data_IF_673066325442
#
_entry.id   IF_673066325442
#
_cell.length_a   1.000
_cell.length_b   1.000
_cell.length_c   1.000
_cell.angle_alpha   90.00
_cell.angle_beta   90.00
_cell.angle_gamma   90.00
#
_symmetry.space_group_name_H-M   'P 1'
#
loop_
_entity.id
_entity.type
_entity.pdbx_description
1 polymer ?
#
# COMPACT_ATOMS: atom_id res chain seq x y z
N UNK A 1 -12.61 11.28 13.40
CA UNK A 1 -13.16 10.48 14.00
C UNK A 1 -11.56 9.35 13.71
N UNK A 2 -10.57 9.40 15.26
CA UNK A 2 -9.35 8.48 15.07
C UNK A 2 -9.67 7.93 14.56
N UNK A 3 -10.70 6.62 15.26
CA UNK A 3 -10.64 5.04 15.01
C UNK A 3 -10.40 4.72 13.62
N UNK A 4 -10.36 5.92 12.91
CA UNK A 4 -10.84 5.22 11.31
C UNK A 4 -9.02 4.79 10.86
N UNK A 5 -8.03 5.40 11.62
CA UNK A 5 -6.32 4.83 11.26
C UNK A 5 -6.23 3.42 11.30
N UNK A 6 -6.93 2.55 12.11
CA UNK A 6 -6.92 1.38 12.27
C UNK A 6 -7.22 0.14 11.19
N UNK A 7 -8.54 0.74 10.61
CA UNK A 7 -9.38 0.54 9.81
C UNK A 7 -8.52 0.17 8.24
N UNK A 8 -7.96 1.55 8.71
CA UNK A 8 -7.25 2.25 6.83
C UNK A 8 -5.77 1.19 7.00
N UNK A 9 -5.21 0.78 7.64
CA UNK A 9 -4.47 0.27 8.04
C UNK A 9 -4.43 -1.65 7.33
N UNK A 10 -5.45 -2.24 8.12
CA UNK A 10 -6.56 -3.56 7.55
C UNK A 10 -6.60 -3.50 6.34
N UNK A 11 -7.28 -2.21 5.98
CA UNK A 11 -7.86 -2.42 4.61
C UNK A 11 -6.70 -2.85 3.09
N UNK A 12 -5.43 -2.86 3.63
CA UNK A 12 -4.42 -2.96 2.67
C UNK A 12 -4.68 -4.50 2.40
N UNK A 13 -4.31 -5.12 1.06
CA UNK A 13 -4.91 -6.61 1.00
C UNK A 13 -3.50 -6.52 -0.59
N UNK A 14 -2.78 -8.03 -0.16
CA UNK A 14 -1.22 -8.24 -1.10
C UNK A 14 -1.80 -9.25 -1.48
N UNK A 15 -1.25 -9.01 -3.05
CA UNK A 15 -1.23 -10.24 -3.86
C UNK A 15 -0.07 -10.23 -3.89
N UNK A 16 0.49 -11.78 -4.07
CA UNK A 16 2.14 -11.90 -4.22
C UNK A 16 1.76 -11.79 -5.70
N UNK A 17 0.82 -12.91 -6.70
CA UNK A 17 0.98 -13.47 -7.80
C UNK A 17 1.21 -12.07 -8.65
N UNK A 18 0.29 -11.09 -8.25
CA UNK A 18 0.52 -9.98 -9.20
C UNK A 18 1.66 -8.84 -8.50
N UNK A 19 2.10 -9.01 -7.34
CA UNK A 19 2.98 -8.44 -6.75
C UNK A 19 2.19 -7.07 -5.97
N UNK A 20 1.18 -7.29 -6.11
CA UNK A 20 0.74 -5.94 -5.63
C UNK A 20 0.01 -5.52 -4.33
N UNK A 21 -0.11 -4.41 -3.39
CA UNK A 21 -0.92 -3.89 -2.57
C UNK A 21 -1.56 -3.31 -3.01
N UNK A 22 -3.41 -3.37 -2.49
CA UNK A 22 -4.26 -2.61 -2.69
C UNK A 22 -4.96 -2.11 -1.55
N UNK A 23 -5.54 -0.85 -1.86
CA UNK A 23 -6.46 -0.55 -0.45
C UNK A 23 -7.82 -0.17 -0.73
N UNK A 24 -8.58 -0.41 0.02
CA UNK A 24 -10.25 -0.10 0.02
C UNK A 24 -10.63 1.20 -0.86
N UNK A 25 -9.74 1.97 -0.49
CA UNK A 25 -9.95 3.38 -1.44
C UNK A 25 -9.78 3.50 -2.68
N UNK A 26 -8.81 2.76 -2.92
CA UNK A 26 -8.46 2.41 -4.69
C UNK A 26 -7.11 2.51 -5.17
N UNK A 27 -6.27 2.68 -3.88
CA UNK A 27 -4.85 2.94 -4.08
C UNK A 27 -4.48 1.30 -4.05
N UNK A 28 -3.39 1.12 -5.45
CA UNK A 28 -2.40 -0.23 -5.60
C UNK A 28 -1.51 0.71 -6.44
N UNK A 29 -0.38 -0.54 -5.56
CA UNK A 29 0.82 0.10 -5.74
C UNK A 29 1.43 -1.65 -5.73
N UNK A 30 2.51 -1.69 -6.67
CA UNK A 30 3.13 -2.95 -7.43
C UNK A 30 4.35 -2.53 -6.93
N UNK A 31 4.94 -4.24 -6.57
CA UNK A 31 6.43 -4.63 -5.83
C UNK A 31 7.47 -5.06 -6.81
N UNK A 32 8.41 -4.42 -7.31
CA UNK A 32 9.22 -5.34 -8.10
C UNK A 32 10.49 -5.43 -6.85
N UNK A 33 10.90 -6.64 -7.36
CA UNK A 33 12.04 -7.14 -6.48
C UNK A 33 13.40 -6.17 -7.05
N UNK A 34 14.55 -5.90 -6.28
CA UNK A 34 15.45 -5.29 -6.89
C UNK A 34 16.70 -6.21 -6.32
N UNK A 35 16.36 -6.35 -5.15
CA UNK A 35 17.36 -7.45 -4.65
C UNK A 35 16.79 -8.13 -3.19
N UNK A 36 17.73 -9.31 -2.69
CA UNK A 36 16.98 -10.71 -1.54
C UNK A 36 16.72 -9.15 -0.87
N UNK A 37 15.47 -9.27 -0.47
CA UNK A 37 14.82 -8.88 0.98
C UNK A 37 14.27 -7.30 0.22
N UNK A 38 14.33 -6.82 -0.20
CA UNK A 38 14.29 -5.35 -0.53
C UNK A 38 13.72 -5.19 -2.71
N UNK A 39 12.04 -4.40 -2.06
CA UNK A 39 11.48 -4.11 -3.08
C UNK A 39 11.13 -2.77 -2.98
N UNK A 40 11.20 -2.41 -4.16
CA UNK A 40 10.48 -1.20 -4.96
C UNK A 40 9.01 -1.30 -4.90
N UNK A 41 8.33 -0.40 -4.13
CA UNK A 41 7.14 0.29 -4.53
C UNK A 41 6.28 1.28 -5.96
N UNK A 42 5.43 1.17 -6.76
CA UNK A 42 5.33 2.11 -7.53
C UNK A 42 3.71 2.25 -7.51
N UNK A 43 3.57 3.19 -7.85
CA UNK A 43 1.45 3.74 -7.47
C UNK A 43 1.37 3.19 -9.06
N UNK A 44 -0.19 2.33 -9.18
CA UNK A 44 0.09 1.64 -10.25
C UNK A 44 -1.56 2.23 -10.62
N UNK A 45 -1.93 2.58 -9.60
CA UNK A 45 -4.04 3.06 -9.66
C UNK A 45 -3.94 4.12 -8.12
N UNK A 46 -4.85 5.17 -8.62
CA UNK A 46 -5.45 5.40 -7.46
C UNK A 46 -7.21 5.73 -7.52
N UNK A 47 -7.51 6.49 -5.73
CA UNK A 47 -8.80 7.35 -6.27
C UNK A 47 -9.11 7.71 -7.34
N UNK A 48 -10.16 8.42 -7.96
CA UNK A 48 -10.76 8.76 -9.13
C UNK A 48 -10.48 10.32 -8.28
N UNK A 49 -11.59 10.94 -7.16
CA UNK A 49 -11.63 12.11 -6.64
C UNK A 49 -10.18 12.86 -5.48
N UNK A 50 -9.08 12.68 -5.53
CA UNK A 50 -8.37 12.84 -4.60
C UNK A 50 -8.68 14.35 -4.33
N UNK A 51 -8.81 14.88 -3.24
CA UNK A 51 -8.82 16.01 -2.78
C UNK A 51 -7.57 16.50 -2.22
N UNK A 52 -7.28 18.04 -2.43
CA UNK A 52 -5.77 18.45 -2.34
C UNK A 52 -4.85 17.94 -0.86
N UNK A 53 -5.89 17.24 0.04
CA UNK A 53 -5.20 16.50 1.08
C UNK A 53 -5.00 15.34 0.96
N UNK A 54 -5.56 14.49 0.29
CA UNK A 54 -5.10 13.33 -0.04
C UNK A 54 -3.83 13.18 -0.91
N UNK A 55 -3.57 14.16 -1.88
CA UNK A 55 -2.24 14.17 -2.35
C UNK A 55 -1.01 14.54 -1.54
N UNK A 56 -1.36 15.28 -0.93
CA UNK A 56 -0.33 15.89 0.17
C UNK A 56 0.26 14.78 1.26
N UNK A 57 -1.06 13.54 1.45
CA UNK A 57 -0.68 12.60 1.91
C UNK A 57 -0.22 11.42 0.83
N UNK A 58 0.06 10.78 -0.18
CA UNK A 58 0.46 10.71 -1.09
C UNK A 58 1.54 9.67 -0.49
N UNK A 59 2.76 10.56 -0.36
CA UNK A 59 4.40 10.01 0.17
C UNK A 59 3.87 8.76 1.89
N UNK A 60 2.93 8.85 2.69
CA UNK A 60 2.79 8.41 3.62
C UNK A 60 1.83 7.23 3.23
N UNK A 61 0.94 7.51 2.22
CA UNK A 61 0.36 6.41 2.25
C UNK A 61 1.30 5.09 1.17
N UNK A 62 2.39 5.63 0.63
CA UNK A 62 2.79 5.20 -0.14
C UNK A 62 3.97 4.13 0.87
N UNK A 63 4.37 4.31 1.97
CA UNK A 63 4.95 4.01 2.85
C UNK A 63 3.95 3.34 3.58
N UNK A 64 2.60 3.45 4.03
CA UNK A 64 1.58 2.18 4.94
C UNK A 64 1.88 1.02 3.72
N UNK A 65 1.78 0.95 1.90
CA UNK A 65 1.70 0.39 1.32
C UNK A 65 2.90 -0.72 1.38
N UNK A 66 3.96 0.05 1.33
CA UNK A 66 5.20 -1.04 1.76
C UNK A 66 5.37 -1.67 3.35
N UNK A 67 4.72 -1.14 4.14
CA UNK A 67 4.58 -1.44 5.58
C UNK A 67 3.66 -3.27 5.65
N UNK A 68 2.60 -2.74 4.27
CA UNK A 68 1.59 -3.75 4.27
C UNK A 68 2.19 -4.88 3.67
N UNK A 69 2.94 -4.70 2.37
CA UNK A 69 3.61 -5.64 1.93
C UNK A 69 5.33 -6.45 2.63
N UNK A 70 5.33 -5.81 3.57
CA UNK A 70 6.59 -6.22 4.35
C UNK A 70 5.78 -7.44 5.49
N UNK A 71 4.84 -6.72 6.22
CA UNK A 71 4.08 -7.32 6.77
C UNK A 71 3.44 -9.11 6.58
N UNK A 72 3.31 -8.91 5.59
CA UNK A 72 2.26 -9.83 4.12
C UNK A 72 3.59 -10.73 4.27
N UNK A 73 4.74 -10.30 3.69
CA UNK A 73 6.23 -10.99 3.60
C UNK A 73 6.44 -11.71 4.39
N UNK A 74 6.33 -11.70 5.82
CA UNK A 74 6.77 -12.05 7.01
C UNK A 74 5.66 -12.76 7.39
N UNK A 75 4.87 -13.02 7.56
CA UNK A 75 3.69 -13.57 7.80
C UNK A 75 3.43 -15.03 6.82
N UNK A 76 4.09 -15.02 5.63
CA UNK A 76 3.68 -15.93 4.74
C UNK A 76 5.00 -16.94 4.59
N UNK A 77 5.84 -16.41 5.42
CA UNK A 77 7.61 -17.29 5.74
C UNK A 77 7.67 -18.04 6.48
#
# INVERSE_FOLDING_TARGET
MPHQNRNWQRSWKVNFDTQTASHDDGWVFKFSKIEDGVFDGRLIAQPKNLTPEQIKNAPRIAREAGEAWERARKARS
#
